data_IF_412172096081
#
_entry.id   IF_412172096081
#
_cell.length_a   1.000
_cell.length_b   1.000
_cell.length_c   1.000
_cell.angle_alpha   90.00
_cell.angle_beta   90.00
_cell.angle_gamma   90.00
#
_symmetry.space_group_name_H-M   'P 1'
#
loop_
_entity.id
_entity.type
_entity.pdbx_description
1 polymer ?
#
# COMPACT_ATOMS: atom_id res chain seq x y z
N UNK A 1 -5.96 -2.86 -9.67
CA UNK A 1 -7.07 -2.80 -9.18
C UNK A 1 -7.57 -1.76 -8.38
N UNK A 2 -6.48 -1.59 -7.33
CA UNK A 2 -6.54 -0.65 -6.56
C UNK A 2 -6.25 1.12 -7.46
N UNK A 3 -5.45 1.07 -8.18
CA UNK A 3 -5.37 2.38 -9.51
C UNK A 3 -6.40 2.61 -10.08
N UNK A 4 -7.12 1.54 -10.22
CA UNK A 4 -8.47 1.40 -11.55
C UNK A 4 -9.70 2.22 -10.44
N UNK A 5 -9.65 1.64 -9.54
CA UNK A 5 -10.49 2.28 -7.95
C UNK A 5 -9.98 4.14 -7.63
N UNK A 6 -9.20 3.96 -7.61
CA UNK A 6 -8.45 5.30 -7.27
C UNK A 6 -8.93 6.46 -8.56
N UNK A 7 -8.92 5.72 -9.73
CA UNK A 7 -9.10 7.16 -11.20
C UNK A 7 -10.20 6.74 -11.24
N UNK A 8 -11.67 5.82 -10.56
CA UNK A 8 -12.91 5.54 -10.77
C UNK A 8 -13.30 6.58 -9.38
N UNK A 9 -12.63 6.83 -8.49
CA UNK A 9 -13.02 7.84 -7.63
C UNK A 9 -12.41 9.31 -8.04
N UNK A 10 -11.61 9.31 -8.40
CA UNK A 10 -11.15 10.78 -9.13
C UNK A 10 -12.52 11.27 -10.59
N UNK A 11 -12.84 9.74 -11.33
CA UNK A 11 -14.01 10.40 -11.82
C UNK A 11 -15.10 10.87 -10.99
N UNK A 12 -15.34 10.20 -10.37
CA UNK A 12 -16.76 10.57 -9.25
C UNK A 12 -16.15 11.74 -8.48
N UNK A 13 -14.95 12.15 -8.34
CA UNK A 13 -15.10 13.74 -7.84
C UNK A 13 -14.94 14.86 -8.68
N UNK A 14 -15.57 14.30 -10.42
CA UNK A 14 -15.68 15.67 -10.75
C UNK A 14 -17.19 16.29 -11.02
N UNK A 15 -17.47 17.57 -11.02
CA UNK A 15 -18.77 18.21 -10.91
C UNK A 15 -19.68 17.43 -11.71
N UNK A 16 -20.94 17.36 -11.07
CA UNK A 16 -22.17 16.58 -12.13
C UNK A 16 -21.79 14.84 -11.61
N UNK A 17 -21.11 14.60 -11.39
CA UNK A 17 -21.04 13.08 -10.99
C UNK A 17 -21.16 12.65 -9.05
N UNK A 18 -21.32 13.69 -8.51
CA UNK A 18 -21.37 13.25 -6.76
C UNK A 18 -22.66 12.31 -6.59
N UNK A 19 -23.86 12.56 -7.54
CA UNK A 19 -24.91 12.14 -7.16
C UNK A 19 -24.81 10.59 -7.61
N UNK A 20 -23.55 10.44 -8.48
CA UNK A 20 -23.83 8.97 -9.47
C UNK A 20 -23.27 8.13 -8.12
N UNK A 21 -23.83 7.38 -6.69
CA UNK A 21 -23.63 6.84 -5.90
C UNK A 21 -23.52 5.49 -6.13
N UNK A 22 -23.87 4.97 -7.27
CA UNK A 22 -23.17 3.53 -8.32
C UNK A 22 -22.05 3.82 -8.05
N UNK A 23 -21.52 4.38 -8.90
CA UNK A 23 -19.99 4.98 -9.11
C UNK A 23 -18.93 4.90 -7.86
N UNK A 24 -19.88 6.02 -6.99
CA UNK A 24 -18.75 5.43 -5.78
C UNK A 24 -18.72 4.38 -5.10
N UNK A 25 -19.87 3.54 -5.12
CA UNK A 25 -19.21 2.28 -4.53
C UNK A 25 -18.69 1.55 -5.37
N UNK A 26 -18.95 1.64 -6.57
CA UNK A 26 -17.84 0.67 -7.51
C UNK A 26 -16.61 0.71 -7.58
N UNK A 27 -16.10 2.04 -7.40
CA UNK A 27 -14.43 3.24 -7.43
C UNK A 27 -14.22 2.28 -5.69
N UNK A 28 -14.84 2.46 -4.57
CA UNK A 28 -14.68 1.93 -3.28
C UNK A 28 -14.63 0.44 -3.20
N UNK A 29 -15.61 -0.45 -3.62
CA UNK A 29 -15.02 -1.84 -4.09
C UNK A 29 -13.60 -2.34 -4.89
N UNK A 30 -13.69 -1.91 -5.88
CA UNK A 30 -12.48 -1.90 -6.99
C UNK A 30 -11.20 -1.71 -6.46
N UNK A 31 -11.35 -0.36 -5.53
CA UNK A 31 -9.92 -0.34 -4.68
C UNK A 31 -9.44 -0.68 -3.80
N UNK A 32 -10.95 -1.01 -2.83
CA UNK A 32 -10.56 -2.15 -1.74
C UNK A 32 -10.30 -3.59 -2.19
N UNK A 33 -10.56 -4.34 -2.90
CA UNK A 33 -10.38 -5.35 -3.27
C UNK A 33 -8.90 -5.05 -4.22
N UNK A 34 -8.54 -4.32 -4.33
CA UNK A 34 -7.18 -4.14 -5.13
C UNK A 34 -6.18 -4.35 -3.79
N UNK A 35 -6.32 -3.26 -2.51
CA UNK A 35 -5.30 -3.19 -1.50
C UNK A 35 -5.45 -4.48 -0.66
N UNK A 36 -6.79 -4.96 -0.46
CA UNK A 36 -6.99 -6.51 0.26
C UNK A 36 -6.16 -7.38 -0.29
N UNK A 37 -6.50 -7.66 -1.41
CA UNK A 37 -5.58 -8.42 -2.56
C UNK A 37 -3.88 -8.03 -2.12
N UNK A 38 -3.28 -6.94 -2.72
CA UNK A 38 -2.08 -6.66 -2.32
C UNK A 38 -1.44 -7.16 -1.08
N UNK A 39 -2.40 -6.59 0.24
CA UNK A 39 -1.99 -6.95 1.67
C UNK A 39 -1.50 -8.41 2.07
N UNK A 40 -2.52 -9.20 1.50
CA UNK A 40 -2.92 -10.05 1.82
C UNK A 40 -1.63 -11.08 1.57
N UNK A 41 -1.31 -10.84 -0.22
CA UNK A 41 0.33 -11.38 -0.45
C UNK A 41 1.62 -10.57 -0.07
N UNK A 42 1.66 -9.66 0.12
CA UNK A 42 2.40 -8.64 1.61
C UNK A 42 3.12 -9.77 2.73
N UNK A 43 1.84 -10.19 3.50
CA UNK A 43 1.89 -11.34 4.60
C UNK A 43 2.53 -12.77 3.97
N UNK A 44 2.32 -13.59 2.63
CA UNK A 44 2.75 -14.40 2.50
C UNK A 44 4.07 -14.66 1.95
N UNK A 45 4.79 -13.15 1.72
CA UNK A 45 5.95 -13.37 1.31
C UNK A 45 6.97 -13.08 2.59
N UNK A 46 6.43 -13.02 4.01
CA UNK A 46 7.52 -12.70 5.03
C UNK A 46 7.87 -14.17 5.67
N UNK A 47 7.07 -15.41 5.36
CA UNK A 47 8.06 -16.27 5.86
C UNK A 47 9.01 -16.43 4.46
N UNK A 48 8.63 -16.76 3.58
CA UNK A 48 9.90 -16.53 2.31
C UNK A 48 11.24 -15.68 2.54
N UNK A 49 10.88 -14.43 3.37
CA UNK A 49 12.29 -14.16 3.59
C UNK A 49 12.93 -14.36 4.74
N UNK A 50 12.18 -15.01 5.96
CA UNK A 50 12.42 -15.82 6.79
C UNK A 50 13.52 -16.96 6.39
N UNK A 51 12.83 -18.00 5.53
CA UNK A 51 13.50 -19.16 5.16
C UNK A 51 14.74 -18.45 4.67
N UNK A 52 14.64 -17.76 3.35
CA UNK A 52 15.77 -17.02 2.58
C UNK A 52 16.47 -16.72 3.73
N UNK A 53 16.76 -15.96 4.65
CA UNK A 53 17.52 -15.29 5.38
C UNK A 53 18.32 -16.54 6.26
N UNK A 54 16.96 -17.53 6.95
CA UNK A 54 17.85 -18.86 7.60
C UNK A 54 18.52 -19.56 6.15
N UNK A 55 18.36 -20.09 5.63
CA UNK A 55 19.12 -20.36 4.52
C UNK A 55 20.21 -19.64 4.14
N UNK A 56 20.90 -18.22 3.94
CA UNK A 56 21.85 -17.86 3.96
C UNK A 56 23.03 -17.28 5.45
N UNK A 57 22.11 -17.26 6.08
CA UNK A 57 23.09 -17.30 7.69
C UNK A 57 23.26 -18.26 8.51
N UNK A 58 22.20 -19.55 8.63
CA UNK A 58 22.27 -20.68 9.14
C UNK A 58 21.69 -20.54 10.34
N UNK A 59 21.25 -19.27 10.62
CA UNK A 59 19.86 -19.35 11.97
C UNK A 59 19.23 -18.34 11.43
N UNK A 60 18.25 -19.23 12.20
CA UNK A 60 16.21 -18.20 12.19
C UNK A 60 16.04 -17.40 12.81
N UNK A 61 16.17 -16.13 12.41
CA UNK A 61 15.85 -14.93 12.80
C UNK A 61 14.95 -13.95 12.57
N UNK A 62 13.82 -15.04 12.77
CA UNK A 62 12.34 -14.40 12.82
C UNK A 62 12.08 -13.51 13.03
N UNK A 63 12.71 -13.43 14.35
CA UNK A 63 12.03 -12.25 15.53
C UNK A 63 12.66 -10.94 15.32
N UNK A 64 13.96 -10.81 14.70
CA UNK A 64 14.28 -9.75 14.29
C UNK A 64 13.83 -8.92 12.59
N UNK A 65 13.60 -10.04 12.11
CA UNK A 65 12.97 -9.83 10.17
C UNK A 65 11.62 -9.05 11.03
N UNK A 66 10.41 -9.99 11.64
CA UNK A 66 9.20 -9.38 12.09
C UNK A 66 9.36 -7.62 12.71
N UNK A 67 10.56 -7.53 13.47
CA UNK A 67 10.96 -6.34 14.44
C UNK A 67 10.88 -5.16 13.46
N UNK A 68 12.14 -5.11 12.66
CA UNK A 68 12.80 -4.23 11.63
C UNK A 68 11.16 -4.47 10.17
N UNK A 69 10.33 -5.03 9.86
CA UNK A 69 9.50 -5.33 9.32
C UNK A 69 8.48 -3.86 10.20
N UNK A 70 7.87 -4.80 11.22
CA UNK A 70 6.96 -3.82 12.60
C UNK A 70 7.52 -1.99 12.67
N UNK A 71 8.83 -1.84 12.85
CA UNK A 71 9.41 -0.75 12.96
C UNK A 71 9.04 0.27 11.43
N UNK A 72 9.09 -0.12 10.34
CA UNK A 72 8.78 0.21 9.01
C UNK A 72 7.50 0.90 8.82
N UNK A 73 6.64 -0.14 9.16
CA UNK A 73 5.11 -0.36 9.49
C UNK A 73 4.99 0.93 10.29
N UNK A 74 5.58 1.49 11.24
CA UNK A 74 4.97 2.47 12.16
C UNK A 74 5.66 3.30 11.43
N UNK A 75 6.45 3.35 11.03
CA UNK A 75 7.19 4.82 10.12
C UNK A 75 6.18 5.08 8.78
N UNK A 76 5.39 4.17 7.76
CA UNK A 76 4.82 4.48 6.91
C UNK A 76 3.40 4.96 7.66
N UNK A 77 3.13 4.37 8.55
CA UNK A 77 1.81 4.70 9.18
C UNK A 77 1.60 6.46 9.85
N UNK A 78 3.19 6.67 10.10
CA UNK A 78 3.45 8.00 10.84
C UNK A 78 3.50 9.39 9.67
N UNK A 79 3.97 8.79 8.89
CA UNK A 79 4.24 9.61 7.45
C UNK A 79 3.41 9.93 6.66
N UNK A 80 2.19 8.64 6.96
CA UNK A 80 1.29 8.55 5.82
C UNK A 80 -0.16 8.81 6.49
N UNK A 81 -0.25 9.34 7.63
CA UNK A 81 -1.12 9.94 8.21
C UNK A 81 -0.53 11.64 8.61
N UNK A 82 0.50 11.86 8.59
CA UNK A 82 0.90 13.11 8.48
C UNK A 82 1.09 14.01 7.63
N UNK A 83 1.84 13.46 6.44
CA UNK A 83 1.92 14.10 5.44
C UNK A 83 0.69 14.72 4.48
N UNK A 84 -0.61 14.03 4.38
CA UNK A 84 -1.81 14.54 3.92
C UNK A 84 -2.00 15.70 4.60
N UNK A 85 -1.96 15.60 5.68
CA UNK A 85 -2.64 16.54 6.74
C UNK A 85 -2.31 17.94 6.71
N UNK A 86 -0.62 17.96 7.04
CA UNK A 86 0.35 19.06 5.97
C UNK A 86 -0.29 19.54 4.53
N UNK A 87 -0.36 19.10 3.65
CA UNK A 87 -0.70 18.96 2.45
C UNK A 87 -1.73 19.41 2.82
N UNK A 88 -2.96 19.37 3.60
CA UNK A 88 -4.40 20.25 3.00
C UNK A 88 -4.28 21.40 4.02
N UNK A 89 -3.59 21.50 4.90
CA UNK A 89 -3.21 22.55 5.69
C UNK A 89 -2.32 23.68 4.58
N UNK A 90 -1.50 23.19 3.43
CA UNK A 90 -0.84 23.74 2.88
C UNK A 90 -1.98 24.48 1.56
N UNK A 91 -2.91 23.61 1.45
CA UNK A 91 -3.81 24.28 0.33
C UNK A 91 -4.82 25.02 0.53
N UNK A 92 -5.09 24.96 1.89
CA UNK A 92 -5.96 25.85 2.55
C UNK A 92 -7.09 25.33 2.96
N UNK A 93 -7.47 24.15 3.23
CA UNK A 93 -8.20 22.97 3.41
C UNK A 93 -9.01 24.05 4.73
N UNK A 94 -9.97 24.24 5.05
CA UNK A 94 -10.54 24.60 6.36
C UNK A 94 -11.65 23.83 6.93
N UNK A 95 -11.88 23.16 8.18
CA UNK A 95 -12.75 22.44 8.33
C UNK A 95 -14.21 23.01 9.00
N UNK A 96 -14.07 24.20 8.61
CA UNK A 96 -15.20 24.65 9.51
C UNK A 96 -15.78 25.64 8.49
N UNK A 97 -15.18 25.80 7.15
CA UNK A 97 -16.02 26.35 6.18
C UNK A 97 -17.06 25.31 5.51
N UNK A 98 -18.42 25.69 5.14
CA UNK A 98 -19.42 25.74 4.94
C UNK A 98 -18.75 24.94 3.30
N UNK A 99 -17.98 25.78 2.87
CA UNK A 99 -17.62 25.29 1.39
C UNK A 99 -16.07 25.19 1.57
N UNK A 100 -15.56 24.84 0.71
CA UNK A 100 -14.11 24.82 0.40
C UNK A 100 -13.38 25.69 -0.61
N UNK A 101 -12.30 26.52 -0.35
CA UNK A 101 -12.00 27.21 -1.87
C UNK A 101 -10.99 26.31 -2.74
N UNK A 102 -11.46 26.09 -3.96
CA UNK A 102 -10.52 25.92 -5.33
C UNK A 102 -9.42 24.85 -4.89
N UNK A 103 -8.84 25.65 -4.46
CA UNK A 103 -7.26 25.25 -4.18
C UNK A 103 -7.27 24.33 -2.93
N UNK A 104 -8.61 24.11 -1.96
CA UNK A 104 -8.39 23.30 -0.97
C UNK A 104 -8.97 22.28 -1.66
N UNK A 105 -9.89 22.02 -2.49
CA UNK A 105 -10.27 21.18 -3.59
C UNK A 105 -9.32 20.53 -4.05
N UNK A 106 -8.53 20.96 -4.75
CA UNK A 106 -7.29 20.05 -5.27
C UNK A 106 -6.36 19.45 -4.53
N UNK A 107 -6.45 19.85 -3.50
CA UNK A 107 -5.58 19.34 -2.21
C UNK A 107 -5.80 18.54 -1.61
N UNK A 108 -7.49 18.08 -1.62
CA UNK A 108 -8.27 17.04 -1.30
C UNK A 108 -8.23 16.06 -2.08
N UNK A 109 -8.40 16.42 -3.66
CA UNK A 109 -7.69 15.27 -4.93
C UNK A 109 -6.46 14.47 -4.68
N UNK A 110 -5.30 15.64 -4.90
CA UNK A 110 -4.02 15.19 -4.30
C UNK A 110 -4.01 14.33 -3.57
N UNK A 111 -4.18 14.39 -2.26
CA UNK A 111 -4.04 14.11 -0.75
C UNK A 111 -4.70 12.23 -0.79
N UNK A 112 -5.84 12.53 -1.67
CA UNK A 112 -6.94 11.11 -1.59
C UNK A 112 -6.76 10.32 -2.83
N UNK A 113 -6.45 10.78 -3.68
CA UNK A 113 -6.15 10.04 -4.96
C UNK A 113 -4.82 9.77 -5.63
N UNK A 114 -3.86 11.11 -6.18
CA UNK A 114 -2.90 11.15 -6.77
C UNK A 114 -2.06 10.50 -6.37
N UNK A 115 -1.29 10.89 -4.81
CA UNK A 115 -0.81 10.41 -3.38
C UNK A 115 -0.86 9.00 -3.78
N UNK A 116 -1.60 8.26 -3.36
CA UNK A 116 -2.16 6.72 -2.84
C UNK A 116 -1.86 6.23 -4.49
N UNK A 117 -2.05 7.09 -6.17
CA UNK A 117 -1.82 6.35 -6.96
C UNK A 117 -0.34 6.15 -7.22
N UNK A 118 0.44 7.06 -6.92
CA UNK A 118 1.95 7.16 -7.09
C UNK A 118 2.72 6.47 -6.12
N UNK A 119 2.43 6.46 -4.86
CA UNK A 119 2.67 5.26 -3.81
C UNK A 119 2.57 3.77 -4.13
N UNK A 120 1.33 3.42 -4.75
CA UNK A 120 0.88 2.28 -5.36
C UNK A 120 1.63 2.06 -6.37
N UNK A 121 2.24 2.76 -7.16
CA UNK A 121 3.27 2.81 -8.63
C UNK A 121 4.72 2.43 -7.84
N UNK A 122 4.96 2.67 -6.79
CA UNK A 122 6.80 2.87 -6.60
C UNK A 122 5.99 1.44 -5.92
N UNK A 123 5.25 1.19 -5.01
CA UNK A 123 5.53 -0.40 -4.50
C UNK A 123 5.39 -1.43 -5.15
N UNK A 124 4.81 -1.22 -6.61
CA UNK A 124 4.65 -2.00 -8.20
C UNK A 124 5.84 -2.55 -8.50
N UNK A 125 6.88 -1.11 -8.34
CA UNK A 125 7.89 -1.25 -9.10
C UNK A 125 9.04 -2.28 -7.78
N UNK A 126 8.80 -2.14 -6.76
CA UNK A 126 9.69 -2.59 -5.90
C UNK A 126 9.21 -4.19 -5.67
N UNK A 127 7.87 -4.56 -5.91
CA UNK A 127 7.60 -5.79 -5.96
C UNK A 127 7.85 -6.73 -7.53
N UNK A 128 8.30 -5.55 -8.03
CA UNK A 128 8.77 -6.42 -9.54
C UNK A 128 9.98 -6.71 -9.49
N UNK A 129 10.88 -6.22 -8.96
CA UNK A 129 12.58 -6.57 -8.32
C UNK A 129 12.28 -7.37 -7.42
N UNK A 130 11.60 -7.92 -6.72
CA UNK A 130 11.59 -9.13 -5.83
C UNK A 130 12.15 -10.19 -6.49
N UNK A 131 13.28 -10.76 -5.97
CA UNK A 131 14.05 -11.86 -6.01
C UNK A 131 13.88 -13.43 -5.87
N UNK A 132 12.41 -13.66 -5.29
CA UNK A 132 12.38 -14.60 -5.12
C UNK A 132 11.28 -14.82 -5.64
N UNK A 133 11.43 -16.01 -6.08
CA UNK A 133 10.16 -17.19 -7.23
C UNK A 133 9.58 -18.07 -6.54
N UNK A 134 8.58 -18.76 -6.71
CA UNK A 134 7.96 -20.23 -6.37
C UNK A 134 9.19 -21.13 -6.92
N UNK A 135 10.02 -21.55 -7.57
CA UNK A 135 10.75 -22.07 -7.55
C UNK A 135 12.03 -22.29 -6.86
N UNK A 136 12.35 -21.01 -6.27
CA UNK A 136 13.12 -20.38 -5.60
C UNK A 136 13.06 -20.67 -3.99
N UNK A 137 11.45 -20.39 -3.65
CA UNK A 137 10.82 -20.84 -2.16
C UNK A 137 10.72 -22.68 -2.25
N UNK A 138 10.70 -23.36 -3.58
CA UNK A 138 10.80 -24.72 -3.01
C UNK A 138 11.74 -25.28 -2.88
N UNK A 139 13.11 -24.73 -3.83
CA UNK A 139 14.25 -25.17 -3.42
C UNK A 139 14.64 -24.79 -1.95
N UNK A 140 14.29 -23.75 -1.31
CA UNK A 140 15.13 -22.76 0.22
C UNK A 140 14.36 -23.75 0.68
N UNK A 141 13.37 -24.25 0.73
CA UNK A 141 12.61 -25.18 1.40
C UNK A 141 13.15 -26.70 1.98
N UNK A 142 13.65 -27.02 0.39
CA UNK A 142 14.47 -28.66 0.01
C UNK A 142 15.77 -28.62 1.00
N UNK A 143 16.85 -27.46 0.74
CA UNK A 143 17.87 -27.25 1.24
C UNK A 143 17.68 -27.06 2.79
N UNK A 144 17.07 -26.46 3.50
CA UNK A 144 16.58 -26.48 5.13
C UNK A 144 16.37 -27.53 5.43
N UNK A 145 15.31 -28.72 5.17
CA UNK A 145 14.72 -29.67 5.59
C UNK A 145 15.73 -30.78 5.49
N UNK A 146 17.24 -30.82 4.47
CA UNK A 146 17.99 -31.65 4.21
C UNK A 146 19.45 -30.96 5.55
N UNK A 147 19.23 -29.65 5.98
CA UNK A 147 20.24 -29.27 6.88
C UNK A 147 19.59 -29.61 8.09
N UNK A 148 18.16 -29.61 8.41
CA UNK A 148 17.62 -29.94 9.85
C UNK A 148 17.38 -31.26 10.25
N UNK A 149 17.71 -32.25 9.75
CA UNK A 149 17.46 -33.66 9.74
C UNK A 149 19.39 -33.54 10.74
#
# INVERSE_FOLDING_TARGET
MFIVGELLTYVWSREGMHDALWLAYIATFIKQWGLTSATGFMWALVPEVIAYGELKSGKRNAAIINAIMGLFFKIGFTIGGAIPLWLLAAYGFSETGAQQSANAIDGIIMTAVWIPIALSVVSMIVIQLYPISDKNVTEINRQLDEVRV
#
